data_IF_977900396683
#
_entry.id   IF_977900396683
#
_cell.length_a   1.000
_cell.length_b   1.000
_cell.length_c   1.000
_cell.angle_alpha   90.00
_cell.angle_beta   90.00
_cell.angle_gamma   90.00
#
_symmetry.space_group_name_H-M   'P 1'
#
loop_
_entity.id
_entity.type
_entity.pdbx_description
1 polymer ?
#
# COMPACT_ATOMS: atom_id res chain seq x y z
N UNK A 1 2.32 12.52 19.71
CA UNK A 1 3.05 12.01 18.13
C UNK A 1 1.03 11.98 17.45
N UNK A 2 0.58 12.01 16.61
CA UNK A 2 -0.66 12.07 16.06
C UNK A 2 -0.91 10.47 15.55
N UNK A 3 -1.24 9.19 16.23
CA UNK A 3 -0.95 7.87 15.70
C UNK A 3 -2.30 7.90 14.78
N UNK A 4 -2.04 8.40 13.41
CA UNK A 4 -3.20 8.06 12.00
C UNK A 4 -3.92 6.37 12.72
N UNK A 5 -4.68 6.34 12.56
CA UNK A 5 -5.42 4.88 12.63
C UNK A 5 -4.77 4.27 11.61
N UNK A 6 -4.67 2.78 12.24
CA UNK A 6 -3.91 1.67 10.82
C UNK A 6 -4.37 1.61 9.30
N UNK A 7 -5.88 2.17 8.97
CA UNK A 7 -6.32 2.32 7.77
C UNK A 7 -6.54 3.75 7.54
N UNK A 8 -6.11 4.49 8.12
CA UNK A 8 -5.99 5.87 7.25
C UNK A 8 -5.49 6.04 6.06
N UNK A 9 -6.12 6.66 4.81
CA UNK A 9 -5.75 6.92 3.89
C UNK A 9 -4.00 7.35 3.64
N UNK A 10 -4.35 8.58 4.53
CA UNK A 10 -2.56 8.74 4.76
C UNK A 10 -1.73 8.13 4.75
N UNK A 11 -1.79 7.09 5.82
CA UNK A 11 -0.91 6.32 6.52
C UNK A 11 -0.81 5.12 5.51
N UNK A 12 -1.64 4.60 4.91
CA UNK A 12 -1.84 3.63 3.71
C UNK A 12 -0.63 4.04 2.37
N UNK A 13 -1.22 5.10 2.22
CA UNK A 13 -0.16 6.04 1.07
C UNK A 13 1.18 6.37 1.09
N UNK A 14 1.50 6.48 2.22
CA UNK A 14 2.93 6.80 2.03
C UNK A 14 4.09 5.66 2.21
N UNK A 15 3.68 4.62 2.62
CA UNK A 15 4.39 3.39 2.46
C UNK A 15 4.35 2.91 0.73
N UNK A 16 3.28 3.11 0.38
CA UNK A 16 2.59 3.10 -1.10
C UNK A 16 3.81 3.93 -2.12
N UNK A 17 3.77 4.63 -2.05
CA UNK A 17 5.01 5.91 -2.57
C UNK A 17 6.28 5.41 -2.56
N UNK A 18 6.51 5.03 -1.07
CA UNK A 18 8.15 4.87 -0.88
C UNK A 18 8.34 3.54 -1.92
N UNK A 19 7.47 2.50 -1.71
CA UNK A 19 7.31 1.39 -3.17
C UNK A 19 7.78 2.07 -4.22
N UNK A 20 6.82 2.50 -4.67
CA UNK A 20 7.44 3.29 -6.08
C UNK A 20 8.63 3.89 -5.99
N UNK A 21 9.06 4.73 -5.19
CA UNK A 21 10.19 5.22 -5.46
C UNK A 21 11.74 4.11 -4.93
N UNK A 22 11.30 3.39 -4.26
CA UNK A 22 12.04 2.04 -4.58
C UNK A 22 12.05 1.41 -5.83
N UNK A 23 11.62 1.27 -6.93
CA UNK A 23 11.33 0.55 -7.64
C UNK A 23 11.55 1.33 -9.09
N UNK A 24 11.33 2.61 -9.29
CA UNK A 24 11.29 3.44 -10.30
C UNK A 24 12.67 4.18 -10.08
N UNK A 25 13.15 5.15 -8.62
CA UNK A 25 14.27 5.16 -8.54
C UNK A 25 15.98 5.04 -8.21
N UNK A 26 15.23 4.15 -7.14
CA UNK A 26 16.35 2.86 -7.16
C UNK A 26 16.87 2.03 -7.53
N UNK A 27 15.63 1.21 -8.70
CA UNK A 27 15.99 -0.12 -9.10
C UNK A 27 15.90 -1.21 -8.23
N UNK A 28 14.94 -1.27 -7.07
CA UNK A 28 15.20 -2.07 -6.26
C UNK A 28 13.68 -2.71 -5.81
N UNK A 29 13.51 -3.22 -7.14
CA UNK A 29 12.19 -3.87 -7.18
C UNK A 29 11.65 -4.61 -6.18
N UNK A 30 12.51 -5.52 -5.68
CA UNK A 30 12.57 -6.76 -5.19
C UNK A 30 12.17 -5.86 -3.34
N UNK A 31 12.84 -4.89 -3.55
CA UNK A 31 12.44 -3.75 -1.89
C UNK A 31 10.90 -3.62 -2.04
N UNK A 32 10.76 -2.93 -3.27
CA UNK A 32 9.68 -2.27 -3.07
C UNK A 32 8.51 -3.44 -3.44
N UNK A 33 8.47 -4.57 -3.88
CA UNK A 33 7.64 -5.42 -3.85
C UNK A 33 7.06 -5.93 -2.43
N UNK A 34 8.29 -5.66 -1.47
CA UNK A 34 8.15 -6.71 0.00
C UNK A 34 7.57 -5.33 1.03
N UNK A 35 7.85 -4.12 0.08
CA UNK A 35 7.34 -2.42 0.92
C UNK A 35 5.55 -2.59 0.65
N UNK A 36 5.27 -3.01 -0.46
CA UNK A 36 3.97 -2.99 -0.98
C UNK A 36 3.21 -3.98 -0.66
N UNK A 37 3.46 -5.44 -0.61
CA UNK A 37 2.64 -6.75 0.16
C UNK A 37 2.80 -6.49 2.01
N UNK A 38 3.92 -5.57 2.33
CA UNK A 38 3.71 -5.24 3.44
C UNK A 38 2.27 -4.48 3.81
N UNK A 39 2.28 -3.55 2.81
CA UNK A 39 1.49 -2.41 3.23
C UNK A 39 0.00 -3.19 2.88
N UNK A 40 -0.43 -4.04 1.99
CA UNK A 40 -1.13 -4.88 1.64
C UNK A 40 -1.91 -5.73 2.72
N UNK A 41 -1.12 -5.92 3.50
CA UNK A 41 -1.66 -6.90 4.75
C UNK A 41 -1.78 -6.26 5.68
N UNK A 42 -1.24 -4.71 6.00
CA UNK A 42 -1.94 -3.73 6.95
C UNK A 42 -3.60 -2.89 6.70
N UNK A 43 -3.79 -3.19 5.44
CA UNK A 43 -4.96 -2.63 4.80
C UNK A 43 -5.77 -3.85 5.27
N UNK A 44 -5.82 -5.19 4.58
CA UNK A 44 -6.65 -6.18 5.46
C UNK A 44 -6.43 -6.99 6.69
N UNK A 45 -5.40 -6.13 7.88
CA UNK A 45 -6.13 -6.57 8.83
C UNK A 45 -6.26 -5.30 9.65
N UNK A 46 -6.53 -4.23 8.79
CA UNK A 46 -7.40 -2.92 9.52
C UNK A 46 -8.81 -3.09 9.01
N UNK A 47 -9.20 -4.17 8.41
CA UNK A 47 -10.24 -4.48 7.92
C UNK A 47 -11.45 -4.19 8.72
N UNK A 48 -11.58 -4.37 10.09
CA UNK A 48 -12.54 -4.89 11.01
C UNK A 48 -13.20 -3.28 11.14
N UNK A 49 -12.80 -2.14 11.11
CA UNK A 49 -13.06 -0.75 11.66
C UNK A 49 -14.39 -0.04 11.45
N UNK A 50 -14.81 -0.02 9.86
CA UNK A 50 -15.71 0.92 9.54
C UNK A 50 -16.53 0.72 8.11
N UNK A 51 -17.78 0.65 7.67
CA UNK A 51 -18.36 0.17 6.71
C UNK A 51 -18.11 1.92 5.50
N UNK A 52 -17.81 2.65 6.21
CA UNK A 52 -17.20 4.01 5.66
C UNK A 52 -16.34 4.17 4.84
N UNK A 53 -15.35 3.66 5.43
CA UNK A 53 -14.10 3.63 4.57
C UNK A 53 -13.75 2.72 3.61
N UNK A 54 -14.66 1.70 2.81
CA UNK A 54 -14.46 0.41 2.55
C UNK A 54 -14.38 1.16 0.60
N UNK A 55 -14.70 2.11 0.11
CA UNK A 55 -14.37 2.78 -0.91
C UNK A 55 -13.15 3.43 -1.39
N UNK A 56 -12.78 3.57 -0.39
CA UNK A 56 -11.26 4.85 -0.14
C UNK A 56 -10.40 3.43 -0.05
N UNK A 57 -10.65 2.31 0.86
CA UNK A 57 -10.00 1.61 0.72
C UNK A 57 -9.69 0.21 0.03
N UNK A 58 -10.63 0.37 -1.04
CA UNK A 58 -10.93 -0.63 -1.80
C UNK A 58 -9.86 0.05 -3.30
N UNK A 59 -9.85 1.72 -3.85
CA UNK A 59 -9.12 2.10 -4.43
C UNK A 59 -7.44 1.53 -4.04
N UNK A 60 -7.26 2.18 -2.72
CA UNK A 60 -5.88 1.80 -2.54
C UNK A 60 -5.35 0.28 -2.33
N UNK A 61 -6.24 -0.44 -2.38
CA UNK A 61 -6.20 -1.93 -2.58
C UNK A 61 -5.42 -2.30 -4.18
N UNK A 62 -6.23 -1.89 -4.77
CA UNK A 62 -6.25 -1.94 -6.41
C UNK A 62 -5.10 -1.24 -7.19
N UNK A 63 -4.87 0.05 -6.63
CA UNK A 63 -3.62 0.75 -7.08
C UNK A 63 -1.98 -0.01 -6.18
N UNK A 64 -2.42 -0.77 -5.23
CA UNK A 64 -1.24 -1.76 -4.78
C UNK A 64 -1.04 -2.79 -5.26
N UNK A 65 -1.98 -3.82 -5.66
CA UNK A 65 -2.34 -4.96 -6.64
C UNK A 65 -1.65 -4.56 -7.95
N UNK A 66 -2.28 -2.99 -8.85
CA UNK A 66 -1.49 -2.89 -9.93
C UNK A 66 -0.26 -2.55 -9.57
N UNK A 67 0.69 -2.19 -9.03
CA UNK A 67 1.89 -1.64 -8.46
C UNK A 67 2.77 -3.09 -8.50
N UNK A 68 2.17 -4.14 -8.01
CA UNK A 68 2.63 -5.40 -7.27
C UNK A 68 2.70 -6.02 -8.97
N UNK A 69 1.63 -5.97 -10.01
CA UNK A 69 1.66 -6.92 -10.84
C UNK A 69 2.14 -6.35 -12.40
N UNK A 70 2.94 -4.83 -12.57
CA UNK A 70 3.32 -4.18 -12.83
C UNK A 70 4.97 -4.96 -12.58
N UNK A 71 5.34 -4.97 -11.39
CA UNK A 71 6.90 -5.27 -10.78
C UNK A 71 6.90 -6.58 -10.98
N UNK A 72 6.33 -7.29 -11.15
CA UNK A 72 6.39 -9.04 -11.52
C UNK A 72 6.18 -9.36 -12.84
N UNK A 73 5.89 -8.99 -13.59
CA UNK A 73 6.04 -8.69 -14.80
C UNK A 73 7.10 -8.36 -16.16
N UNK A 74 7.95 -7.63 -14.81
CA UNK A 74 9.12 -7.47 -15.42
C UNK A 74 10.42 -8.29 -15.46
#
# INVERSE_FOLDING_TARGET
MAELRPANTTRLGAPLNFAVFKADILNSTKEAYALAVESFQEVLEGLDEHEDDLDERGSITYSISDNIELWTSD
#
